data_IF_518981618321
#
_entry.id   IF_518981618321
#
_cell.length_a   1.000
_cell.length_b   1.000
_cell.length_c   1.000
_cell.angle_alpha   90.00
_cell.angle_beta   90.00
_cell.angle_gamma   90.00
#
_symmetry.space_group_name_H-M   'P 1'
#
loop_
_entity.id
_entity.type
_entity.pdbx_description
1 polymer ?
#
# COMPACT_ATOMS: atom_id res chain seq x y z
N UNK A 1 16.49 -21.15 -42.63
CA UNK A 1 16.16 -20.94 -41.64
C UNK A 1 15.24 -20.71 -41.32
N UNK A 2 14.14 -21.06 -40.98
CA UNK A 2 12.50 -21.39 -41.16
C UNK A 2 12.20 -20.02 -40.04
N UNK A 3 12.00 -18.76 -40.65
CA UNK A 3 11.09 -17.55 -40.53
C UNK A 3 10.03 -17.58 -39.30
N UNK A 4 9.09 -18.82 -39.58
CA UNK A 4 8.02 -18.88 -38.71
C UNK A 4 8.69 -19.32 -37.25
N UNK A 5 9.60 -20.02 -37.37
CA UNK A 5 10.15 -20.73 -35.43
C UNK A 5 10.64 -19.21 -35.02
N UNK A 6 10.97 -18.18 -35.25
CA UNK A 6 11.95 -17.09 -34.76
C UNK A 6 10.75 -16.38 -34.68
N UNK A 7 9.36 -16.16 -35.26
CA UNK A 7 8.41 -15.38 -34.91
C UNK A 7 7.53 -15.70 -33.91
N UNK A 8 7.36 -17.00 -33.44
CA UNK A 8 7.00 -17.61 -32.32
C UNK A 8 7.36 -17.37 -31.01
N UNK A 9 8.53 -17.42 -30.84
CA UNK A 9 9.12 -17.14 -29.84
C UNK A 9 9.52 -15.76 -29.68
N UNK A 10 9.29 -14.52 -30.68
CA UNK A 10 9.47 -13.36 -29.73
C UNK A 10 7.91 -13.17 -29.09
N UNK A 11 6.73 -13.32 -29.70
CA UNK A 11 4.93 -13.40 -29.26
C UNK A 11 5.09 -13.85 -27.90
N UNK A 12 5.59 -14.92 -28.07
CA UNK A 12 5.75 -15.81 -26.42
C UNK A 12 6.84 -15.02 -25.54
N UNK A 13 7.68 -14.32 -25.84
CA UNK A 13 8.66 -13.52 -24.90
C UNK A 13 8.21 -12.52 -24.38
N UNK A 14 7.01 -11.83 -25.16
CA UNK A 14 6.55 -10.40 -25.21
C UNK A 14 4.67 -10.79 -24.57
N UNK A 15 4.75 -11.34 -24.08
CA UNK A 15 3.09 -11.95 -24.00
C UNK A 15 3.49 -11.92 -22.31
N UNK A 16 4.62 -12.93 -22.15
CA UNK A 16 5.29 -13.28 -20.86
C UNK A 16 5.35 -11.84 -19.65
N UNK A 17 6.35 -10.69 -20.89
CA UNK A 17 6.63 -9.42 -20.24
C UNK A 17 5.03 -8.62 -19.94
N UNK A 18 4.28 -8.54 -20.68
CA UNK A 18 2.75 -8.28 -20.42
C UNK A 18 2.40 -8.88 -19.16
N UNK A 19 2.72 -10.17 -18.90
CA UNK A 19 1.42 -10.85 -17.30
C UNK A 19 2.61 -10.51 -16.30
N UNK A 20 3.81 -10.29 -16.60
CA UNK A 20 4.39 -10.12 -15.09
C UNK A 20 4.33 -8.81 -14.70
N UNK A 21 3.85 -7.54 -15.67
CA UNK A 21 3.51 -6.31 -15.36
C UNK A 21 2.34 -5.78 -14.52
N UNK A 22 1.25 -7.14 -14.35
CA UNK A 22 0.25 -6.45 -13.69
C UNK A 22 0.20 -6.43 -12.33
N UNK A 23 0.58 -5.29 -12.27
CA UNK A 23 0.73 -4.75 -10.43
C UNK A 23 -0.89 -5.01 -10.03
N UNK A 24 -1.22 -6.34 -9.60
CA UNK A 24 -2.72 -6.32 -9.14
C UNK A 24 -2.92 -4.75 -7.83
N UNK A 25 -3.25 -3.93 -8.50
CA UNK A 25 -3.59 -3.00 -7.24
C UNK A 25 -4.52 -3.05 -5.83
N UNK A 26 -4.41 -3.44 -5.24
CA UNK A 26 -4.87 -3.56 -3.98
C UNK A 26 -5.64 -2.57 -3.75
N UNK A 27 -7.02 -2.24 -3.77
CA UNK A 27 -7.50 -0.74 -3.45
C UNK A 27 -8.29 -1.00 -1.90
N UNK A 28 -7.49 -2.06 -1.28
CA UNK A 28 -7.97 -2.29 0.06
C UNK A 28 -6.55 -1.68 1.07
N UNK A 29 -6.95 -1.28 1.79
CA UNK A 29 -5.87 -0.73 2.63
C UNK A 29 -5.56 -1.61 3.46
N UNK A 30 -3.92 -2.06 3.95
CA UNK A 30 -3.67 -3.30 3.78
C UNK A 30 -2.89 -3.76 5.43
N UNK A 31 -3.36 -2.28 6.28
CA UNK A 31 -3.12 -2.49 7.23
C UNK A 31 -4.29 -1.46 8.00
N UNK A 32 -4.63 -1.52 9.22
CA UNK A 32 -5.99 -0.73 10.28
C UNK A 32 -6.09 -1.52 11.53
N UNK A 33 -7.12 -1.02 12.24
CA UNK A 33 -7.77 -1.53 13.41
C UNK A 33 -9.32 -0.73 13.39
N UNK A 34 -10.02 -1.50 14.06
CA UNK A 34 -11.39 -0.90 14.21
C UNK A 34 -11.62 -1.19 15.24
N UNK A 35 -12.41 0.38 16.18
CA UNK A 35 -12.60 0.46 17.39
C UNK A 35 -13.87 0.40 17.67
N UNK A 36 -15.10 0.36 18.80
CA UNK A 36 -16.15 0.17 19.31
C UNK A 36 -16.21 1.39 20.01
N UNK A 37 -17.04 2.02 19.73
CA UNK A 37 -17.79 3.35 20.55
C UNK A 37 -18.06 2.37 22.03
N UNK A 38 -17.90 3.38 22.98
CA UNK A 38 -18.43 3.13 24.49
C UNK A 38 -19.72 2.36 24.09
N UNK A 39 -20.54 2.98 24.16
CA UNK A 39 -22.04 2.75 23.89
C UNK A 39 -22.25 1.45 22.54
N UNK A 40 -21.37 1.02 22.10
CA UNK A 40 -21.25 -0.13 20.93
C UNK A 40 -22.14 0.16 20.12
N UNK A 41 -22.16 1.24 19.57
CA UNK A 41 -23.59 1.82 18.59
C UNK A 41 -22.64 1.22 17.14
N UNK A 42 -21.85 2.51 17.14
CA UNK A 42 -20.58 2.25 16.19
C UNK A 42 -19.08 1.20 16.18
N UNK A 43 -18.54 1.37 14.89
CA UNK A 43 -17.29 0.92 14.38
C UNK A 43 -16.57 1.82 14.34
N UNK A 44 -15.52 2.59 14.85
CA UNK A 44 -14.39 3.48 14.13
C UNK A 44 -13.49 2.60 13.29
N UNK A 45 -13.13 2.86 11.81
CA UNK A 45 -12.23 2.04 11.10
C UNK A 45 -11.47 3.19 11.14
N UNK A 46 -10.15 2.58 11.29
CA UNK A 46 -8.75 3.56 10.50
C UNK A 46 -7.83 2.68 10.18
N UNK A 47 -7.42 2.73 8.85
CA UNK A 47 -7.03 1.96 7.40
C UNK A 47 -5.94 2.87 7.48
N UNK A 48 -4.97 2.24 6.74
CA UNK A 48 -4.04 2.60 5.90
C UNK A 48 -2.80 1.50 5.22
N UNK A 49 -2.02 2.17 4.25
CA UNK A 49 -1.53 1.65 3.08
C UNK A 49 -0.08 2.43 3.01
N UNK A 50 1.14 1.87 2.92
CA UNK A 50 1.54 0.05 3.09
C UNK A 50 1.12 -0.05 4.12
N UNK A 51 1.13 -2.12 4.53
CA UNK A 51 0.48 -2.65 5.46
C UNK A 51 2.24 -2.40 6.61
N UNK A 52 3.42 -2.12 6.08
CA UNK A 52 4.48 -1.45 7.00
C UNK A 52 4.88 -0.02 6.32
N UNK A 53 4.41 1.34 6.63
CA UNK A 53 4.41 2.50 6.17
C UNK A 53 6.00 2.84 6.90
N UNK A 54 6.98 3.08 6.19
CA UNK A 54 8.36 4.06 6.05
C UNK A 54 8.13 5.26 6.09
N UNK A 55 9.17 5.90 7.37
CA UNK A 55 9.22 7.20 6.98
C UNK A 55 10.01 7.77 5.48
N UNK A 56 9.88 9.26 5.24
CA UNK A 56 9.98 9.32 3.77
C UNK A 56 8.98 8.85 2.42
N UNK A 57 8.08 7.70 3.12
CA UNK A 57 7.43 7.22 1.96
C UNK A 57 6.17 7.74 2.39
N UNK A 58 5.46 7.76 0.99
CA UNK A 58 3.77 7.98 1.08
C UNK A 58 2.69 7.03 1.59
N UNK A 59 1.98 7.34 2.33
CA UNK A 59 1.03 6.33 3.19
C UNK A 59 -0.40 7.08 3.13
N UNK A 60 -1.24 6.28 2.45
CA UNK A 60 -2.59 6.50 3.18
C UNK A 60 -3.34 6.23 3.60
N UNK A 61 -4.05 6.61 4.31
CA UNK A 61 -5.10 7.18 5.37
C UNK A 61 -6.16 6.96 5.05
N UNK A 62 -6.98 6.16 5.89
CA UNK A 62 -9.10 6.22 5.86
C UNK A 62 -9.34 6.36 6.92
N UNK A 63 -10.04 7.35 7.61
CA UNK A 63 -11.01 6.83 8.67
C UNK A 63 -12.71 7.00 8.28
N UNK A 64 -12.90 6.46 8.72
CA UNK A 64 -14.93 5.49 8.46
C UNK A 64 -15.29 5.34 9.68
N UNK A 65 -16.78 5.55 9.63
CA UNK A 65 -17.66 5.12 10.69
C UNK A 65 -18.55 4.40 10.02
N UNK A 66 -18.72 2.87 10.48
CA UNK A 66 -20.18 2.33 10.41
C UNK A 66 -20.73 1.91 11.99
N UNK A 67 -22.37 1.44 11.26
CA UNK A 67 -23.45 1.25 12.59
C UNK A 67 -22.87 -0.15 12.68
N UNK A 68 -22.62 -0.72 14.05
CA UNK A 68 -22.14 -2.25 14.21
C UNK A 68 -23.35 -3.57 13.77
N UNK A 69 -24.29 -2.55 13.69
CA UNK A 69 -25.32 -3.76 13.43
C UNK A 69 -25.90 -4.08 12.13
N UNK A 70 -25.97 -3.04 11.26
CA UNK A 70 -26.35 -3.14 9.90
C UNK A 70 -25.17 -3.11 8.96
N UNK A 71 -23.86 -2.63 9.46
CA UNK A 71 -22.63 -2.43 8.90
C UNK A 71 -22.75 -1.49 8.09
N UNK A 72 -23.54 -0.03 7.73
CA UNK A 72 -24.08 0.78 7.08
C UNK A 72 -23.44 1.89 7.52
N UNK A 73 -22.21 2.47 6.52
CA UNK A 73 -21.40 4.13 6.26
C UNK A 73 -22.45 5.01 7.32
N UNK A 74 -21.80 5.64 8.57
CA UNK A 74 -22.50 7.00 8.95
C UNK A 74 -21.83 8.07 8.31
N UNK A 75 -22.78 8.47 7.59
CA UNK A 75 -22.42 9.99 6.76
C UNK A 75 -21.84 11.21 7.75
N UNK A 76 -20.69 11.47 7.41
CA UNK A 76 -19.87 12.32 8.60
C UNK A 76 -19.82 13.90 7.53
N UNK A 77 -19.70 14.92 8.70
CA UNK A 77 -19.63 16.23 8.50
C UNK A 77 -18.37 16.82 7.73
N UNK A 78 -17.79 16.80 9.31
CA UNK A 78 -16.22 17.24 9.33
C UNK A 78 -15.53 15.93 10.24
N UNK A 79 -14.33 15.45 9.51
CA UNK A 79 -13.04 15.01 10.73
C UNK A 79 -11.98 15.84 10.89
N UNK A 80 -11.99 16.47 12.27
CA UNK A 80 -10.54 17.01 12.77
C UNK A 80 -9.71 15.53 12.98
N UNK A 81 -8.37 16.02 12.53
CA UNK A 81 -7.59 15.01 12.50
C UNK A 81 -6.11 15.69 13.10
N UNK A 82 -5.32 14.89 13.72
CA UNK A 82 -4.01 15.82 14.56
C UNK A 82 -3.11 14.60 14.51
N UNK A 83 -1.72 14.62 13.94
CA UNK A 83 -0.51 13.73 14.34
C UNK A 83 0.08 14.36 14.50
N UNK A 84 1.00 13.26 16.02
CA UNK A 84 2.23 13.72 16.55
C UNK A 84 3.10 12.72 16.24
N UNK A 85 3.95 12.97 17.01
CA UNK A 85 5.24 12.02 17.31
C UNK A 85 5.98 12.87 18.38
N UNK A 86 5.45 11.71 19.73
CA UNK A 86 5.96 12.59 21.13
C UNK A 86 5.17 13.04 21.32
N UNK A 87 5.65 14.21 21.78
CA UNK A 87 5.12 15.86 21.79
C UNK A 87 4.81 16.42 20.71
N UNK A 88 5.53 16.97 19.55
CA UNK A 88 5.52 17.18 18.16
C UNK A 88 4.29 17.29 17.34
N UNK A 89 3.53 18.43 17.39
CA UNK A 89 2.37 18.56 15.76
C UNK A 89 3.00 18.72 15.05
N UNK A 90 2.76 17.53 13.98
CA UNK A 90 3.09 17.62 13.04
C UNK A 90 2.11 17.77 11.87
N UNK A 91 0.95 17.25 12.06
CA UNK A 91 -0.40 17.70 11.02
C UNK A 91 -1.59 18.12 12.26
N UNK A 92 -2.60 19.26 11.89
CA UNK A 92 -3.66 19.23 12.35
C UNK A 92 -4.93 19.94 11.33
N UNK A 93 -5.51 19.37 11.40
CA UNK A 93 -6.81 19.96 10.39
C UNK A 93 -8.09 19.22 10.01
N UNK A 94 -8.51 20.19 9.36
CA UNK A 94 -9.98 19.36 9.14
C UNK A 94 -9.87 18.56 7.75
N UNK A 95 -10.55 17.39 7.58
CA UNK A 95 -10.59 16.27 6.35
C UNK A 95 -12.16 16.45 6.01
N UNK A 96 -12.37 16.62 4.55
CA UNK A 96 -13.99 16.79 4.42
C UNK A 96 -14.10 15.31 3.46
N UNK A 97 -14.78 14.78 4.06
CA UNK A 97 -15.14 13.35 4.03
C UNK A 97 -15.35 12.83 2.39
N UNK A 98 -15.10 12.02 1.48
CA UNK A 98 -15.22 11.40 0.47
C UNK A 98 -15.99 10.10 0.95
N UNK A 99 -17.26 10.14 0.17
CA UNK A 99 -17.98 8.70 0.47
C UNK A 99 -18.55 8.25 1.61
N UNK A 100 -18.44 9.10 2.78
CA UNK A 100 -18.79 8.78 4.58
C UNK A 100 -17.48 7.96 4.96
N UNK A 101 -16.29 8.54 3.84
CA UNK A 101 -14.83 8.56 4.61
C UNK A 101 -14.29 9.83 4.74
N UNK A 102 -12.95 9.74 5.71
CA UNK A 102 -11.84 10.43 5.35
C UNK A 102 -10.68 9.84 4.70
N UNK A 103 -10.33 10.53 3.40
CA UNK A 103 -9.17 9.81 2.65
C UNK A 103 -8.03 10.85 2.70
N UNK A 104 -6.76 10.26 3.23
CA UNK A 104 -5.54 11.49 3.13
C UNK A 104 -4.28 10.76 2.67
N UNK A 105 -3.51 11.37 2.57
CA UNK A 105 -2.04 10.92 2.31
C UNK A 105 -1.32 11.62 3.04
N UNK A 106 -0.69 11.12 3.49
CA UNK A 106 0.94 11.98 4.47
C UNK A 106 1.98 11.04 4.17
N UNK A 107 3.47 12.06 4.64
CA UNK A 107 4.83 11.40 3.89
C UNK A 107 5.30 11.59 5.82
N UNK A 108 5.49 10.26 6.67
CA UNK A 108 6.01 10.59 7.64
C UNK A 108 7.49 10.90 8.04
N UNK A 109 7.77 12.25 8.46
CA UNK A 109 9.64 12.59 8.29
C UNK A 109 10.30 11.86 9.08
N UNK A 110 9.84 10.85 9.98
CA UNK A 110 10.42 10.40 10.61
C UNK A 110 10.29 8.95 11.32
N UNK A 111 10.76 7.67 11.48
CA UNK A 111 10.70 6.46 11.74
C UNK A 111 10.15 6.82 13.73
N UNK A 112 9.39 5.96 14.15
CA UNK A 112 8.69 5.84 15.57
C UNK A 112 7.40 5.57 15.30
N UNK A 113 6.87 5.89 16.83
CA UNK A 113 5.36 5.27 16.89
C UNK A 113 4.67 6.77 16.98
N UNK A 114 3.76 6.64 16.08
CA UNK A 114 2.60 8.48 15.79
C UNK A 114 1.70 7.75 16.33
N UNK A 115 1.02 9.16 17.33
CA UNK A 115 -0.71 9.19 17.69
C UNK A 115 -1.27 9.95 16.67
N UNK A 116 -2.00 9.17 16.06
CA UNK A 116 -3.10 9.51 15.27
C UNK A 116 -4.36 10.02 15.65
N UNK A 117 -4.88 11.20 16.38
CA UNK A 117 -6.28 11.88 16.91
C UNK A 117 -7.12 12.02 16.18
N UNK A 118 -8.62 11.44 15.63
CA UNK A 118 -9.63 11.98 15.17
C UNK A 118 -10.90 12.02 15.78
N UNK A 119 -11.05 13.50 15.43
CA UNK A 119 -12.91 13.53 16.00
C UNK A 119 -13.18 14.06 14.81
N UNK A 120 -14.45 13.49 15.20
CA UNK A 120 -15.52 12.79 14.14
C UNK A 120 -16.61 13.63 14.52
N UNK A 121 -17.12 14.19 13.61
CA UNK A 121 -19.09 15.18 13.33
C UNK A 121 -19.67 14.21 12.67
N UNK A 122 -20.96 13.35 13.39
CA UNK A 122 -21.73 12.90 12.73
C UNK A 122 -22.75 14.19 12.57
N UNK A 123 -23.91 13.73 11.61
CA UNK A 123 -25.36 14.78 11.50
C UNK A 123 -25.71 15.06 12.42
N UNK A 124 -25.71 15.79 13.59
CA UNK A 124 -26.82 16.04 14.51
C UNK A 124 -26.27 15.03 15.93
N UNK A 125 -25.14 14.75 15.39
CA UNK A 125 -25.00 13.79 16.59
C UNK A 125 -23.61 14.60 17.42
N UNK A 126 -22.95 13.84 18.70
CA UNK A 126 -21.78 14.26 19.34
C UNK A 126 -20.70 14.44 18.55
N UNK A 127 -19.30 14.82 19.00
CA UNK A 127 -18.19 15.07 18.48
C UNK A 127 -17.29 13.66 19.32
N UNK A 128 -17.31 12.62 18.27
CA UNK A 128 -16.62 11.71 19.26
C UNK A 128 -15.21 11.68 18.44
N UNK A 129 -14.17 11.50 19.50
CA UNK A 129 -12.63 11.43 19.76
C UNK A 129 -12.08 9.93 19.57
N UNK A 130 -11.14 9.74 18.77
CA UNK A 130 -10.22 8.47 18.83
C UNK A 130 -9.12 8.53 18.77
N UNK A 131 -8.00 7.86 19.41
CA UNK A 131 -6.60 7.71 19.32
C UNK A 131 -6.52 6.20 18.89
N UNK A 132 -5.78 6.21 17.53
CA UNK A 132 -4.69 5.46 17.18
C UNK A 132 -3.41 5.53 17.49
N UNK A 133 -2.29 4.15 17.22
CA UNK A 133 -1.06 4.46 17.39
C UNK A 133 -0.96 3.64 15.75
N UNK A 134 0.53 4.22 14.72
CA UNK A 134 0.84 3.88 13.95
C UNK A 134 2.45 3.77 13.93
N UNK A 135 3.13 2.30 14.24
CA UNK A 135 4.37 2.44 13.95
C UNK A 135 4.78 2.57 12.60
N UNK A 136 5.78 3.71 12.14
CA UNK A 136 6.43 3.77 11.08
C UNK A 136 7.85 3.39 11.25
N UNK A 137 7.93 2.86 9.84
CA UNK A 137 9.67 1.96 10.32
C UNK A 137 10.31 3.16 9.31
N UNK A 138 11.76 2.78 9.82
CA UNK A 138 13.04 3.33 9.17
C UNK A 138 13.04 3.21 7.84
N UNK A 139 13.49 4.03 7.07
CA UNK A 139 13.27 4.06 5.48
C UNK A 139 14.79 2.59 4.86
N UNK A 140 13.38 1.36 4.44
CA UNK A 140 14.40 0.48 3.60
C UNK A 140 15.38 0.99 2.86
N UNK A 141 16.82 1.11 2.01
CA UNK A 141 17.70 1.46 1.37
C UNK A 141 16.94 1.27 0.03
N UNK A 142 17.10 2.34 -0.41
CA UNK A 142 16.39 2.13 -1.79
C UNK A 142 16.96 1.04 -2.95
N UNK A 143 18.21 0.94 -2.85
CA UNK A 143 19.49 0.62 -3.34
C UNK A 143 19.13 -1.02 -3.05
N UNK A 144 18.07 -1.82 -2.05
CA UNK A 144 18.51 -3.41 -2.07
C UNK A 144 17.57 -3.84 -2.94
N UNK A 145 18.49 -4.24 -4.52
CA UNK A 145 17.79 -5.34 -5.09
C UNK A 145 17.47 -6.48 -4.33
N UNK A 146 16.06 -6.74 -4.93
CA UNK A 146 15.45 -7.84 -3.86
C UNK A 146 15.79 -9.55 -4.75
N UNK A 147 16.37 -10.13 -3.89
CA UNK A 147 17.08 -11.38 -3.78
C UNK A 147 16.48 -11.87 -5.47
N UNK A 148 15.14 -11.78 -5.43
CA UNK A 148 14.37 -12.55 -6.29
C UNK A 148 15.06 -11.86 -7.75
N UNK A 149 15.23 -10.34 -7.95
CA UNK A 149 15.40 -9.93 -9.11
C UNK A 149 16.96 -10.35 -9.53
N UNK A 150 17.69 -10.46 -8.53
CA UNK A 150 18.86 -11.60 -8.75
C UNK A 150 18.98 -12.74 -9.73
N UNK A 151 18.07 -13.80 -8.70
CA UNK A 151 17.92 -14.85 -9.09
C UNK A 151 17.48 -15.36 -10.95
N UNK A 152 16.12 -13.98 -11.15
CA UNK A 152 15.83 -13.85 -12.40
C UNK A 152 16.72 -13.68 -13.02
N UNK A 153 17.71 -12.41 -13.26
CA UNK A 153 18.78 -12.20 -13.77
C UNK A 153 19.83 -13.54 -13.82
N UNK A 154 20.07 -13.95 -13.08
CA UNK A 154 21.01 -15.31 -13.17
C UNK A 154 20.66 -16.20 -13.88
N UNK A 155 19.29 -16.67 -13.88
CA UNK A 155 18.59 -17.23 -15.02
C UNK A 155 18.52 -17.18 -16.09
N UNK A 156 18.61 -15.54 -16.67
CA UNK A 156 18.45 -15.50 -17.97
C UNK A 156 20.31 -15.47 -18.55
N UNK A 157 21.52 -15.10 -17.87
CA UNK A 157 22.35 -15.18 -17.56
C UNK A 157 22.53 -17.09 -18.67
N UNK A 158 21.86 -17.14 -17.65
CA UNK A 158 22.44 -19.13 -17.54
C UNK A 158 22.01 -19.86 -19.20
N UNK A 159 20.32 -19.14 -19.12
CA UNK A 159 20.21 -19.72 -20.68
C UNK A 159 20.49 -19.24 -22.00
N UNK A 160 21.16 -17.87 -21.76
CA UNK A 160 21.71 -17.36 -22.77
C UNK A 160 23.37 -18.18 -23.13
N UNK A 161 24.01 -18.48 -21.88
CA UNK A 161 25.02 -19.23 -22.06
C UNK A 161 24.69 -20.59 -22.72
N UNK A 162 23.72 -21.00 -22.30
CA UNK A 162 23.51 -22.74 -22.42
C UNK A 162 23.11 -22.53 -24.73
N UNK A 163 22.28 -21.11 -24.65
CA UNK A 163 22.37 -21.32 -25.98
C UNK A 163 23.22 -21.59 -27.07
N UNK A 164 24.35 -20.06 -26.30
CA UNK A 164 25.78 -19.67 -26.91
C UNK A 164 26.48 -21.40 -27.23
N UNK A 165 26.56 -22.15 -25.94
CA UNK A 165 27.37 -22.81 -26.58
C UNK A 165 26.68 -24.31 -27.44
N UNK A 166 25.08 -24.61 -27.21
CA UNK A 166 24.48 -25.49 -28.37
C UNK A 166 25.07 -24.54 -29.83
N UNK A 167 24.96 -23.48 -30.17
CA UNK A 167 25.66 -22.84 -30.99
C UNK A 167 26.47 -23.27 -31.49
N UNK A 168 27.63 -23.06 -30.84
CA UNK A 168 29.35 -23.37 -31.21
C UNK A 168 29.01 -25.09 -31.28
N UNK A 169 29.01 -26.34 -30.18
CA UNK A 169 29.26 -27.50 -30.75
C UNK A 169 28.09 -27.84 -32.02
N UNK A 170 27.35 -27.17 -32.41
CA UNK A 170 26.66 -27.39 -33.93
C UNK A 170 27.21 -26.71 -34.95
N UNK A 171 28.26 -25.68 -34.75
CA UNK A 171 29.15 -25.58 -36.21
C UNK A 171 30.42 -25.93 -36.29
N UNK A 172 30.72 -27.14 -35.15
CA UNK A 172 31.74 -27.92 -35.14
C UNK A 172 31.51 -28.95 -35.92
N UNK A 173 30.35 -29.33 -36.22
CA UNK A 173 29.99 -30.73 -36.70
C UNK A 173 29.75 -30.28 -38.31
#
# INVERSE_FOLDING_TARGET
MNIRKFTIGIVAVSAIGILLGIQVAAAHLVGGQDIATDDGTYIIDFGYDPATPEAGGQTSLALGITERITSEPVPLTSIWTRITLEEEVLFAGHLAPQNNQALFTYVFPHDGDYDITARFATQGGEETTQNFRLNIEAPTNPNRVPRASLLIVAGFILVAFIAIARKITAAQR
#
